data_IF_015468463280
#
_entry.id   IF_015468463280
#
_cell.length_a   1.000
_cell.length_b   1.000
_cell.length_c   1.000
_cell.angle_alpha   90.00
_cell.angle_beta   90.00
_cell.angle_gamma   90.00
#
_symmetry.space_group_name_H-M   'P 1'
#
loop_
_entity.id
_entity.type
_entity.pdbx_description
1 polymer ?
#
# COMPACT_ATOMS: atom_id res chain seq x y z
N UNK A 1 9.31 -10.51 20.21
CA UNK A 1 8.92 -11.20 21.50
C UNK A 1 7.29 -11.03 21.35
N UNK A 2 6.16 -11.36 20.87
CA UNK A 2 5.19 -11.45 20.86
C UNK A 2 4.05 -11.72 21.53
N UNK A 3 4.78 -12.75 22.34
CA UNK A 3 4.59 -14.36 23.36
C UNK A 3 3.62 -14.24 24.55
N UNK A 4 3.29 -13.30 24.55
CA UNK A 4 2.57 -13.06 26.46
C UNK A 4 0.60 -12.47 25.91
N UNK A 5 0.27 -12.52 24.81
CA UNK A 5 -0.90 -12.25 24.91
C UNK A 5 -1.78 -13.22 24.60
N UNK A 6 -3.10 -13.47 25.25
CA UNK A 6 -3.91 -14.85 25.57
C UNK A 6 -5.03 -14.27 24.51
N UNK A 7 -4.71 -14.76 23.55
CA UNK A 7 -5.92 -14.58 22.60
C UNK A 7 -6.76 -15.57 22.83
N UNK A 8 -6.68 -16.77 23.25
CA UNK A 8 -7.68 -17.60 23.34
C UNK A 8 -8.35 -17.11 24.55
N UNK A 9 -8.03 -16.83 25.80
CA UNK A 9 -8.86 -15.84 26.31
C UNK A 9 -9.67 -14.76 26.12
N UNK A 10 -8.95 -14.11 25.22
CA UNK A 10 -10.03 -13.01 24.61
C UNK A 10 -10.98 -13.58 23.56
N UNK A 11 -10.66 -14.56 23.02
CA UNK A 11 -11.48 -15.15 21.76
C UNK A 11 -12.75 -15.78 22.73
N UNK A 12 -12.78 -16.80 23.87
CA UNK A 12 -13.54 -17.24 24.43
C UNK A 12 -13.96 -15.93 25.68
N UNK A 13 -13.76 -15.06 25.63
CA UNK A 13 -14.88 -13.99 26.40
C UNK A 13 -16.00 -13.18 25.20
N UNK A 14 -15.43 -13.43 24.13
CA UNK A 14 -16.29 -13.31 23.08
C UNK A 14 -16.96 -14.40 22.31
N UNK A 15 -17.03 -15.32 22.10
CA UNK A 15 -17.30 -16.88 21.60
C UNK A 15 -17.11 -17.56 22.77
N UNK A 16 -18.22 -17.29 23.89
CA UNK A 16 -18.09 -18.59 25.13
C UNK A 16 -17.90 -19.98 24.88
N UNK A 17 -17.31 -20.53 25.38
CA UNK A 17 -16.74 -22.17 25.38
C UNK A 17 -16.73 -22.44 24.23
N UNK A 18 -15.49 -21.95 23.60
CA UNK A 18 -15.14 -21.93 22.08
C UNK A 18 -13.39 -22.31 22.52
N UNK A 19 -12.53 -23.46 21.89
CA UNK A 19 -11.11 -23.12 21.54
C UNK A 19 -10.25 -22.96 20.25
N UNK A 20 -9.12 -22.25 20.39
CA UNK A 20 -9.35 -21.83 19.07
C UNK A 20 -7.46 -22.45 18.75
N UNK A 21 -7.04 -22.62 17.59
CA UNK A 21 -6.08 -22.82 17.41
C UNK A 21 -5.06 -21.81 16.75
N UNK A 22 -4.02 -20.98 17.08
CA UNK A 22 -3.80 -19.67 17.01
C UNK A 22 -2.61 -19.37 15.92
N UNK A 23 -2.47 -18.95 14.99
CA UNK A 23 -0.93 -18.73 14.45
C UNK A 23 -0.94 -17.48 13.60
N UNK A 24 0.52 -17.19 14.01
CA UNK A 24 1.30 -15.36 13.54
C UNK A 24 0.97 -15.45 12.27
N UNK A 25 0.63 -14.76 11.35
CA UNK A 25 0.53 -14.32 9.76
C UNK A 25 2.40 -14.25 9.71
N UNK A 26 2.69 -14.22 8.62
CA UNK A 26 3.51 -13.42 7.74
C UNK A 26 3.45 -12.17 7.43
N UNK A 27 4.27 -11.22 7.24
CA UNK A 27 4.01 -9.87 6.29
C UNK A 27 3.38 -8.76 7.52
N UNK A 28 2.78 -8.98 8.62
CA UNK A 28 2.27 -7.79 9.24
C UNK A 28 3.47 -7.28 10.17
N UNK A 29 4.13 -5.68 9.33
CA UNK A 29 5.03 -4.87 10.46
C UNK A 29 4.86 -4.49 11.30
N UNK A 30 3.37 -3.90 11.22
CA UNK A 30 2.82 -2.35 12.04
C UNK A 30 1.94 -3.45 13.14
N UNK A 31 1.33 -3.85 12.84
CA UNK A 31 0.59 -4.89 13.77
C UNK A 31 1.02 -6.34 13.81
N UNK A 32 0.61 -6.94 15.07
CA UNK A 32 0.96 -8.09 15.10
C UNK A 32 -0.96 -9.11 14.68
N UNK A 33 -0.61 -9.71 13.42
CA UNK A 33 -1.87 -10.35 12.83
C UNK A 33 -1.31 -11.78 12.76
N UNK A 34 -2.77 -12.41 13.17
CA UNK A 34 -3.19 -13.99 13.49
C UNK A 34 -3.85 -14.72 12.95
N UNK A 35 -3.78 -15.90 12.04
CA UNK A 35 -5.24 -16.02 12.02
C UNK A 35 -5.85 -17.24 13.24
N UNK A 36 -6.53 -17.14 13.45
CA UNK A 36 -7.71 -18.18 14.63
C UNK A 36 -8.64 -19.01 14.00
N UNK A 37 -8.31 -20.39 14.16
CA UNK A 37 -9.20 -21.39 13.39
C UNK A 37 -9.69 -22.03 14.52
N UNK A 38 -11.07 -22.65 14.52
CA UNK A 38 -12.06 -22.64 15.66
C UNK A 38 -11.60 -24.34 15.85
N UNK A 39 -11.24 -24.97 16.68
CA UNK A 39 -10.55 -26.65 17.36
C UNK A 39 -11.68 -27.41 18.08
N UNK A 40 -12.88 -26.77 18.82
CA UNK A 40 -13.65 -27.01 19.43
C UNK A 40 -14.86 -25.79 20.01
N UNK A 41 -16.00 -26.47 20.25
CA UNK A 41 -17.16 -25.91 20.69
C UNK A 41 -18.24 -25.30 19.36
N UNK A 42 -18.75 -23.85 19.18
CA UNK A 42 -19.49 -23.34 18.26
C UNK A 42 -19.67 -21.80 18.49
N UNK A 43 -19.05 -21.57 17.07
CA UNK A 43 -19.33 -19.95 16.57
C UNK A 43 -19.71 -19.80 15.31
N UNK A 44 -20.13 -18.44 15.02
CA UNK A 44 -20.87 -18.13 13.99
C UNK A 44 -19.39 -18.19 12.70
N UNK A 45 -18.57 -18.23 13.27
CA UNK A 45 -17.00 -18.65 12.47
C UNK A 45 -16.39 -19.59 12.65
N UNK A 46 -15.60 -20.33 11.56
CA UNK A 46 -14.83 -21.70 12.18
C UNK A 46 -13.30 -21.31 11.86
N UNK A 47 -13.34 -19.79 11.14
CA UNK A 47 -11.74 -19.20 10.91
C UNK A 47 -11.88 -17.57 11.00
N UNK A 48 -10.96 -16.89 12.16
CA UNK A 48 -10.79 -15.88 11.94
C UNK A 48 -9.21 -14.78 11.89
N UNK A 49 -9.70 -13.48 10.97
CA UNK A 49 -8.25 -13.08 11.55
C UNK A 49 -8.30 -11.73 12.92
N UNK A 50 -6.98 -11.77 13.55
CA UNK A 50 -7.05 -10.98 14.47
C UNK A 50 -5.94 -10.23 14.17
N UNK A 51 -5.77 -8.71 14.08
CA UNK A 51 -4.62 -7.88 14.10
C UNK A 51 -5.39 -7.26 15.10
N UNK A 52 -3.82 -6.96 16.18
CA UNK A 52 -3.79 -6.67 17.13
C UNK A 52 -2.36 -5.54 17.21
N UNK A 53 -2.98 -4.06 17.35
CA UNK A 53 -2.50 -2.84 17.86
C UNK A 53 -1.86 -2.54 19.31
N UNK A 54 -0.54 -2.45 19.18
CA UNK A 54 0.18 -1.84 20.50
C UNK A 54 0.30 -0.34 20.36
N UNK A 55 1.16 0.18 20.92
CA UNK A 55 0.75 1.70 21.14
C UNK A 55 2.50 1.89 20.30
N UNK A 56 2.57 1.18 19.36
CA UNK A 56 3.88 0.95 18.84
C UNK A 56 3.73 -0.09 17.48
N UNK A 57 4.88 0.25 16.47
CA UNK A 57 4.68 -0.72 15.22
C UNK A 57 5.39 -2.16 15.58
N UNK A 58 4.76 -3.36 15.15
CA UNK A 58 4.89 -4.43 15.59
C UNK A 58 6.45 -4.97 15.83
N UNK A 59 6.98 -4.97 14.53
CA UNK A 59 8.48 -5.16 13.80
C UNK A 59 9.55 -4.36 14.93
N UNK A 60 9.14 -3.46 15.08
CA UNK A 60 10.19 -2.42 15.47
C UNK A 60 10.35 -2.37 17.06
N UNK A 61 9.04 -2.41 17.77
CA UNK A 61 8.46 -2.72 19.30
C UNK A 61 8.65 -0.88 19.92
N UNK A 62 8.61 -0.98 21.25
CA UNK A 62 8.20 -0.09 21.84
C UNK A 62 9.00 1.47 21.71
N UNK A 63 9.98 0.87 20.92
CA UNK A 63 10.98 2.10 20.41
C UNK A 63 10.58 3.14 19.33
N UNK A 64 9.62 2.36 18.90
CA UNK A 64 9.02 2.85 17.37
C UNK A 64 7.73 3.23 17.62
N UNK A 65 7.27 4.31 18.39
CA UNK A 65 5.92 4.58 18.63
C UNK A 65 4.90 4.42 17.58
N UNK A 66 3.67 4.76 17.99
CA UNK A 66 2.72 4.12 17.09
C UNK A 66 1.80 4.15 17.81
N UNK A 67 0.25 5.13 17.54
CA UNK A 67 -0.74 5.05 18.27
C UNK A 67 -1.80 3.80 17.47
N UNK A 68 -2.57 3.66 18.36
CA UNK A 68 -3.35 2.16 18.44
C UNK A 68 -4.88 2.46 17.30
N UNK A 69 -5.34 4.04 17.35
CA UNK A 69 -6.38 4.77 16.70
C UNK A 69 -6.31 4.74 15.16
N UNK A 70 -4.45 3.68 14.59
CA UNK A 70 -4.69 3.30 13.18
C UNK A 70 -5.48 2.83 13.14
N UNK A 71 -5.78 1.75 13.90
CA UNK A 71 -7.28 0.52 13.87
C UNK A 71 -8.14 1.13 13.92
N UNK A 72 -8.70 2.18 14.34
CA UNK A 72 -9.75 2.49 14.15
C UNK A 72 -10.21 3.72 12.38
N UNK A 73 -8.29 3.78 12.29
CA UNK A 73 -8.65 3.91 10.53
C UNK A 73 -9.35 2.71 9.71
N UNK A 74 -8.64 1.76 9.91
CA UNK A 74 -8.78 0.20 9.65
C UNK A 74 -10.52 -0.24 9.72
N UNK A 75 -10.57 0.07 10.77
CA UNK A 75 -12.24 -0.20 10.90
C UNK A 75 -13.24 0.49 10.50
N UNK A 76 -13.23 1.64 10.38
CA UNK A 76 -13.99 2.87 9.49
C UNK A 76 -13.93 2.43 7.68
N UNK A 77 -13.01 2.25 7.25
CA UNK A 77 -12.90 2.06 5.97
C UNK A 77 -13.42 0.40 5.89
N UNK A 78 -12.98 -0.47 6.41
CA UNK A 78 -13.38 -1.83 6.17
C UNK A 78 -15.06 -1.68 6.58
N UNK A 79 -15.77 -0.83 7.12
CA UNK A 79 -17.09 -0.44 7.33
C UNK A 79 -17.89 0.19 6.28
N UNK A 80 -17.02 1.23 5.90
CA UNK A 80 -17.47 2.18 4.47
C UNK A 80 -17.50 1.32 3.37
N UNK A 81 -16.29 0.19 3.17
CA UNK A 81 -16.23 0.01 1.60
C UNK A 81 -17.06 -1.52 2.05
N UNK A 82 -17.64 -2.02 3.22
CA UNK A 82 -18.27 -3.38 3.72
C UNK A 82 -19.63 -3.17 2.80
N UNK A 83 -20.98 -4.28 3.06
CA UNK A 83 -22.08 -4.28 2.05
C UNK A 83 -22.95 -3.74 1.96
N UNK A 84 -22.93 -2.85 3.45
CA UNK A 84 -23.80 -2.05 3.53
C UNK A 84 -23.17 -0.56 3.89
N UNK A 85 -22.22 -0.36 3.97
CA UNK A 85 -21.09 0.65 4.04
C UNK A 85 -21.62 1.74 2.49
N UNK A 86 -21.10 3.24 3.14
CA UNK A 86 -21.25 4.12 1.76
C UNK A 86 -20.29 4.00 0.95
N UNK A 87 -19.67 3.38 0.58
CA UNK A 87 -18.52 3.51 -0.48
C UNK A 87 -18.82 2.25 -1.09
N UNK A 88 -19.85 0.85 -0.92
CA UNK A 88 -20.09 0.11 -1.66
C UNK A 88 -20.34 0.06 -2.77
N UNK A 89 -21.46 1.50 -3.15
CA UNK A 89 -21.95 1.71 -4.86
C UNK A 89 -20.45 1.66 -5.43
N UNK A 90 -19.70 2.53 -4.87
CA UNK A 90 -18.38 2.89 -5.30
C UNK A 90 -17.32 1.34 -5.91
N UNK A 91 -17.37 0.75 -4.86
CA UNK A 91 -16.64 -1.02 -5.18
C UNK A 91 -16.78 -1.24 -6.11
N UNK A 92 -18.12 -0.99 -6.62
CA UNK A 92 -18.61 -1.96 -7.66
C UNK A 92 -18.93 -1.21 -8.97
N UNK A 93 -18.23 0.02 -9.15
CA UNK A 93 -19.03 1.14 -10.69
C UNK A 93 -18.26 0.13 -11.56
N UNK A 94 -16.99 0.02 -11.58
CA UNK A 94 -16.46 -0.16 -13.11
C UNK A 94 -15.23 -1.47 -12.89
N UNK A 95 -14.85 -1.50 -11.18
CA UNK A 95 -14.43 -2.54 -11.12
C UNK A 95 -14.52 -3.28 -9.92
N UNK A 96 -14.67 -4.93 -9.38
CA UNK A 96 -15.29 -5.32 -8.83
C UNK A 96 -14.49 -6.45 -7.68
N UNK A 97 -13.50 -5.29 -6.60
CA UNK A 97 -12.75 -5.93 -6.00
C UNK A 97 -13.20 -6.50 -4.08
N UNK A 98 -12.64 -7.00 -3.40
CA UNK A 98 -12.95 -7.62 -2.14
C UNK A 98 -12.07 -6.98 -1.37
N UNK A 99 -12.86 -7.00 0.36
CA UNK A 99 -12.31 -6.09 1.34
C UNK A 99 -12.41 -7.01 2.52
N UNK A 100 -11.68 -7.28 3.18
CA UNK A 100 -12.21 -8.45 4.63
C UNK A 100 -13.32 -7.88 5.51
N UNK A 101 -14.18 -8.75 5.83
CA UNK A 101 -15.42 -8.06 6.65
C UNK A 101 -14.81 -7.77 8.14
N UNK A 102 -15.37 -6.35 8.63
CA UNK A 102 -14.72 -6.01 9.62
C UNK A 102 -16.18 -7.10 10.57
N UNK A 103 -15.62 -7.56 11.30
CA UNK A 103 -16.44 -8.47 12.35
C UNK A 103 -16.59 -7.67 13.42
N UNK A 104 -15.21 -7.39 14.23
CA UNK A 104 -15.66 -6.67 15.87
C UNK A 104 -13.93 -5.42 15.92
N UNK A 105 -14.20 -4.56 16.13
CA UNK A 105 -13.06 -3.71 16.81
C UNK A 105 -13.05 -3.32 18.11
N UNK A 106 -12.25 -4.07 18.99
CA UNK A 106 -12.01 -3.44 20.54
C UNK A 106 -11.36 -3.11 21.30
N UNK A 107 -11.35 -2.01 21.88
CA UNK A 107 -9.98 -0.86 22.07
C UNK A 107 -10.14 -0.89 23.82
N UNK A 108 -8.82 -0.51 24.32
CA UNK A 108 -8.76 -0.41 25.69
C UNK A 108 -7.21 -0.76 26.24
N UNK A 109 -7.47 -1.61 27.32
CA UNK A 109 -6.11 -1.66 27.72
C UNK A 109 -5.72 -3.85 27.54
N UNK A 110 -4.91 -3.92 27.68
CA UNK A 110 -4.72 -5.39 27.77
C UNK A 110 -5.51 -6.27 29.10
N UNK A 111 -4.95 -5.87 30.07
CA UNK A 111 -5.77 -6.21 31.20
C UNK A 111 -7.64 -6.59 31.00
N UNK A 112 -8.07 -5.33 30.10
CA UNK A 112 -9.35 -5.35 30.49
C UNK A 112 -10.27 -6.10 29.24
N UNK A 113 -9.37 -6.31 28.30
CA UNK A 113 -9.32 -6.89 26.89
C UNK A 113 -9.23 -8.57 27.48
N UNK A 114 -8.44 -8.78 28.67
CA UNK A 114 -8.10 -10.02 28.89
C UNK A 114 -7.07 -10.92 27.66
N UNK A 115 -6.19 -9.71 27.21
CA UNK A 115 -5.25 -10.26 26.57
C UNK A 115 -3.83 -10.34 27.02
N UNK A 116 -3.57 -9.72 27.96
CA UNK A 116 -2.58 -10.26 29.56
C UNK A 116 -3.04 -9.43 30.68
N UNK A 117 -2.05 -9.63 31.60
CA UNK A 117 -2.09 -9.12 33.13
C UNK A 117 -1.68 -7.12 32.58
N UNK A 118 -1.16 -6.71 31.51
CA UNK A 118 -0.65 -5.34 31.50
C UNK A 118 -1.75 -4.25 31.14
N UNK A 119 -1.61 -2.82 31.59
CA UNK A 119 -2.09 -2.37 31.64
C UNK A 119 -1.49 -1.16 30.34
N UNK A 120 -0.97 -1.69 29.19
CA UNK A 120 -0.39 -1.12 28.06
C UNK A 120 -2.16 -0.98 27.12
N UNK A 121 -1.87 0.25 26.18
CA UNK A 121 -2.88 0.26 25.41
C UNK A 121 -3.27 -0.85 24.33
N UNK A 122 -4.40 -1.33 23.67
CA UNK A 122 -4.76 -2.55 22.94
C UNK A 122 -5.77 -1.89 21.81
N UNK A 123 -5.46 -1.87 20.51
CA UNK A 123 -6.64 -2.40 19.99
C UNK A 123 -6.25 -3.73 19.03
N UNK A 124 -7.60 -4.50 19.04
CA UNK A 124 -8.03 -5.43 18.27
C UNK A 124 -8.85 -5.31 17.14
N UNK A 125 -9.01 -5.54 15.84
CA UNK A 125 -9.49 -5.92 14.68
C UNK A 125 -10.42 -7.60 14.45
N UNK A 126 -11.12 -7.85 14.56
CA UNK A 126 -11.39 -9.47 14.41
C UNK A 126 -11.74 -9.00 12.45
N UNK A 127 -11.40 -9.53 12.04
CA UNK A 127 -12.32 -9.56 10.66
C UNK A 127 -12.18 -11.11 9.89
N UNK A 128 -13.16 -11.25 8.88
CA UNK A 128 -13.41 -12.68 8.18
C UNK A 128 -11.92 -13.20 7.68
N UNK A 129 -12.12 -13.96 8.02
CA UNK A 129 -10.88 -14.96 7.09
C UNK A 129 -11.19 -15.51 6.14
N UNK A 130 -10.47 -14.79 4.95
CA UNK A 130 -10.43 -14.82 3.03
C UNK A 130 -10.00 -16.33 2.85
N UNK A 131 -9.31 -16.93 3.41
CA UNK A 131 -8.63 -18.21 3.46
C UNK A 131 -7.35 -18.19 3.53
N UNK A 132 -6.99 -19.18 2.27
CA UNK A 132 -5.07 -19.03 2.23
C UNK A 132 -4.97 -18.02 1.28
N UNK A 133 -4.00 -16.91 1.42
CA UNK A 133 -4.00 -15.60 0.30
C UNK A 133 -2.69 -15.51 0.45
N UNK A 134 -2.06 -14.98 -0.94
CA UNK A 134 -0.50 -14.68 -1.48
C UNK A 134 -0.86 -13.10 -1.82
N UNK A 135 0.39 -12.49 -2.03
CA UNK A 135 0.48 -11.19 -2.29
C UNK A 135 0.61 -11.62 -3.60
N UNK A 136 0.22 -10.13 -4.75
CA UNK A 136 -0.28 -9.68 -6.04
C UNK A 136 0.94 -10.49 -6.52
N UNK A 137 2.76 -10.09 -6.14
CA UNK A 137 3.98 -10.49 -6.69
C UNK A 137 4.01 -12.06 -6.81
N UNK A 138 3.49 -12.69 -5.92
CA UNK A 138 3.92 -14.12 -5.66
C UNK A 138 2.91 -14.46 -6.78
N UNK A 139 1.54 -14.35 -6.51
CA UNK A 139 0.63 -14.88 -7.56
C UNK A 139 1.16 -14.83 -8.93
N UNK A 140 1.96 -13.32 -9.65
CA UNK A 140 1.86 -13.69 -10.53
C UNK A 140 2.94 -13.97 -11.07
N UNK A 141 4.17 -14.21 -10.14
CA UNK A 141 5.22 -15.30 -10.52
C UNK A 141 4.59 -16.81 -10.69
N UNK A 142 4.39 -17.16 -9.49
CA UNK A 142 3.46 -18.66 -9.30
C UNK A 142 3.08 -18.61 -11.18
N UNK A 143 1.91 -18.18 -11.41
CA UNK A 143 1.44 -18.49 -12.61
C UNK A 143 2.15 -17.96 -13.55
N UNK A 144 3.19 -17.36 -13.96
CA UNK A 144 4.26 -17.30 -14.83
C UNK A 144 5.12 -18.28 -15.26
N UNK A 145 5.42 -19.22 -13.99
CA UNK A 145 6.47 -20.21 -13.79
C UNK A 145 5.98 -21.59 -15.02
N UNK A 146 7.02 -22.07 -15.64
CA UNK A 146 6.66 -23.08 -16.69
C UNK A 146 6.29 -24.16 -15.78
N UNK A 147 5.15 -24.79 -15.93
CA UNK A 147 4.38 -25.79 -15.44
C UNK A 147 3.03 -25.69 -14.77
N UNK A 148 3.13 -24.17 -14.13
CA UNK A 148 1.31 -23.85 -13.31
C UNK A 148 0.89 -22.66 -13.93
N UNK A 149 0.24 -22.89 -15.52
CA UNK A 149 -0.19 -21.95 -16.39
C UNK A 149 -1.90 -21.91 -16.10
N UNK A 150 -2.57 -22.25 -14.57
CA UNK A 150 -3.87 -22.39 -14.75
C UNK A 150 -4.50 -20.80 -15.20
N UNK A 151 -4.15 -19.50 -15.10
CA UNK A 151 -4.30 -18.84 -15.16
C UNK A 151 -3.71 -17.91 -16.62
N UNK A 152 -5.21 -17.51 -17.72
CA UNK A 152 -4.26 -16.99 -18.72
C UNK A 152 -3.34 -15.37 -18.68
N UNK A 153 -2.88 -15.27 -19.93
CA UNK A 153 -2.55 -13.92 -19.98
C UNK A 153 -3.24 -13.03 -20.06
N UNK A 154 -4.43 -12.89 -20.11
CA UNK A 154 -5.81 -12.42 -20.19
C UNK A 154 -6.55 -12.01 -19.10
N UNK A 155 -6.64 -13.01 -18.31
CA UNK A 155 -6.93 -12.90 -17.09
C UNK A 155 -6.28 -12.31 -16.06
N UNK A 156 -4.39 -12.41 -16.54
CA UNK A 156 -3.68 -11.49 -15.42
C UNK A 156 -3.53 -9.99 -15.71
N UNK A 157 -3.92 -9.43 -17.14
CA UNK A 157 -4.39 -8.16 -17.76
C UNK A 157 -5.79 -7.50 -16.94
N UNK A 158 -6.71 -9.05 -16.90
CA UNK A 158 -7.93 -8.40 -16.12
C UNK A 158 -7.79 -8.16 -14.42
N UNK A 159 -7.04 -8.45 -13.39
CA UNK A 159 -6.49 -8.36 -12.56
C UNK A 159 -5.97 -7.06 -12.25
N UNK A 160 -4.71 -7.24 -12.93
CA UNK A 160 -4.39 -5.46 -13.75
C UNK A 160 -5.37 -4.26 -13.64
N UNK A 161 -6.14 -4.51 -14.64
CA UNK A 161 -7.15 -3.67 -14.98
C UNK A 161 -8.49 -3.24 -13.72
N UNK A 162 -8.77 -4.69 -13.14
CA UNK A 162 -9.49 -4.08 -11.81
C UNK A 162 -8.88 -3.11 -10.69
N UNK A 163 -7.00 -3.10 -10.24
CA UNK A 163 -6.99 -3.00 -9.18
C UNK A 163 -6.39 -1.88 -9.65
N UNK A 164 -5.80 -1.20 -11.28
CA UNK A 164 -5.45 0.00 -11.45
C UNK A 164 -6.90 0.91 -11.28
N UNK A 165 -8.30 0.03 -11.66
CA UNK A 165 -9.74 1.21 -12.17
C UNK A 165 -10.49 1.03 -10.36
N UNK A 166 -9.53 -0.14 -9.27
CA UNK A 166 -10.25 0.24 -8.02
C UNK A 166 -9.05 1.97 -7.32
N UNK A 167 -8.18 1.61 -7.47
CA UNK A 167 -7.41 2.47 -7.37
C UNK A 167 -7.76 4.44 -7.83
N UNK A 168 -8.02 4.38 -8.65
CA UNK A 168 -8.80 5.04 -9.99
C UNK A 168 -10.25 5.91 -8.79
N UNK A 169 -10.51 5.10 -8.93
CA UNK A 169 -12.08 5.23 -7.92
C UNK A 169 -11.46 5.81 -6.56
N UNK A 170 -11.10 5.00 -5.83
CA UNK A 170 -10.23 5.17 -4.20
C UNK A 170 -10.43 6.48 -4.22
N UNK A 171 -9.23 6.79 -5.30
CA UNK A 171 -8.40 8.24 -5.21
C UNK A 171 -9.77 9.47 -5.98
N UNK A 172 -10.85 8.59 -6.22
CA UNK A 172 -11.61 9.63 -6.95
C UNK A 172 -12.68 10.94 -6.06
N UNK A 173 -12.60 12.00 -6.69
CA UNK A 173 -13.15 13.34 -5.78
C UNK A 173 -14.43 12.86 -5.48
N UNK A 174 -15.40 11.99 -6.11
CA UNK A 174 -16.45 11.48 -5.69
C UNK A 174 -16.82 10.49 -4.46
N UNK A 175 -15.45 9.86 -4.26
CA UNK A 175 -15.26 9.13 -3.18
C UNK A 175 -15.00 9.89 -1.60
N UNK A 176 -13.93 10.70 -1.86
CA UNK A 176 -13.75 11.57 -1.47
C UNK A 176 -15.07 12.38 -0.39
N UNK A 177 -15.99 12.89 -1.63
CA UNK A 177 -17.09 14.27 -1.54
C UNK A 177 -18.17 12.70 -0.30
N UNK A 178 -18.28 11.83 -0.70
CA UNK A 178 -19.02 10.59 -0.23
C UNK A 178 -18.55 10.32 1.77
N UNK A 179 -17.18 10.50 1.72
CA UNK A 179 -16.42 10.84 3.12
C UNK A 179 -16.91 11.70 3.61
N UNK A 180 -16.80 13.15 2.92
CA UNK A 180 -17.13 14.38 3.45
C UNK A 180 -18.55 14.24 4.17
N UNK A 181 -19.71 13.46 3.38
CA UNK A 181 -21.02 14.14 3.90
C UNK A 181 -21.28 13.09 4.77
N UNK A 182 -20.13 12.47 5.60
CA UNK A 182 -19.61 11.93 6.69
C UNK A 182 -19.44 12.18 8.01
N UNK A 183 -19.76 13.35 8.65
CA UNK A 183 -19.02 14.43 9.31
C UNK A 183 -17.78 13.54 10.63
N UNK A 184 -18.97 12.50 10.92
CA UNK A 184 -17.62 11.33 11.46
C UNK A 184 -16.31 10.89 11.36
N UNK A 185 -17.28 9.61 10.07
CA UNK A 185 -16.30 9.36 9.33
C UNK A 185 -15.12 10.53 8.47
N UNK A 186 -15.21 11.68 8.32
CA UNK A 186 -14.79 12.26 7.36
C UNK A 186 -13.12 12.88 8.72
N UNK A 187 -13.89 13.27 9.86
CA UNK A 187 -13.18 14.04 10.92
C UNK A 187 -11.71 13.03 11.57
N UNK A 188 -12.58 11.54 11.41
CA UNK A 188 -11.47 10.01 11.67
C UNK A 188 -10.56 10.29 10.88
N UNK A 189 -10.63 9.90 9.71
CA UNK A 189 -9.88 9.52 8.38
C UNK A 189 -9.11 11.12 8.01
N UNK A 190 -9.66 12.27 8.22
CA UNK A 190 -8.78 13.33 8.14
C UNK A 190 -7.35 13.30 8.72
N UNK A 191 -7.68 12.84 10.20
CA UNK A 191 -6.31 13.01 10.84
C UNK A 191 -4.95 12.57 10.66
N UNK A 192 -4.37 12.84 10.74
CA UNK A 192 -2.88 12.29 10.17
C UNK A 192 -1.88 11.53 11.66
N UNK A 193 -2.59 10.21 12.04
CA UNK A 193 -1.79 9.30 12.89
C UNK A 193 -0.41 8.85 12.22
N UNK A 194 -0.44 8.89 11.05
CA UNK A 194 0.80 8.18 10.47
C UNK A 194 1.87 9.21 9.96
N UNK A 195 2.05 10.43 9.90
CA UNK A 195 2.83 11.49 9.75
C UNK A 195 4.02 11.48 10.15
N UNK A 196 4.19 11.26 11.36
CA UNK A 196 5.64 10.96 12.11
C UNK A 196 6.35 9.45 11.85
N UNK A 197 5.41 8.60 11.69
CA UNK A 197 6.01 7.09 11.02
C UNK A 197 6.43 7.30 9.34
N UNK A 198 5.77 7.71 8.75
CA UNK A 198 6.32 8.40 7.31
C UNK A 198 7.40 8.84 7.28
N UNK A 199 7.34 10.26 8.15
CA UNK A 199 8.70 10.67 8.53
C UNK A 199 9.98 9.81 9.23
N UNK A 200 9.77 9.07 9.74
CA UNK A 200 10.81 8.39 10.63
C UNK A 200 11.55 7.52 9.93
N UNK A 201 10.57 6.75 8.89
CA UNK A 201 10.93 5.21 8.25
C UNK A 201 11.04 5.39 6.78
N UNK A 202 10.34 6.38 5.79
CA UNK A 202 10.06 7.08 4.64
C UNK A 202 11.03 8.25 4.44
N UNK A 203 11.32 9.03 5.09
CA UNK A 203 11.97 10.90 4.56
C UNK A 203 13.29 10.89 5.25
N UNK A 204 13.77 10.45 6.57
CA UNK A 204 14.33 10.94 7.44
C UNK A 204 15.79 10.08 7.05
N UNK A 205 15.82 8.85 6.57
CA UNK A 205 16.34 7.88 6.15
C UNK A 205 17.30 7.94 4.96
N UNK A 206 16.44 8.87 4.00
CA UNK A 206 16.93 9.00 2.57
C UNK A 206 18.53 9.87 2.80
N UNK A 207 19.05 10.81 3.54
CA UNK A 207 19.80 11.55 3.82
C UNK A 207 20.86 11.08 3.65
N UNK A 208 21.08 9.79 4.28
CA UNK A 208 22.43 8.59 4.45
C UNK A 208 22.21 7.74 3.52
N UNK A 209 20.94 7.04 2.96
CA UNK A 209 20.92 6.47 1.72
C UNK A 209 21.65 7.06 0.47
N UNK A 210 21.80 8.37 0.87
CA UNK A 210 22.33 9.23 -0.74
C UNK A 210 23.50 9.89 -0.43
N UNK A 211 24.38 9.51 0.37
CA UNK A 211 25.78 10.23 1.17
C UNK A 211 26.95 9.75 0.40
N UNK A 212 26.72 8.51 -0.81
CA UNK A 212 27.77 8.18 -1.54
C UNK A 212 27.95 9.17 -2.65
N UNK A 213 26.64 9.96 -2.85
CA UNK A 213 26.82 10.75 -3.35
C UNK A 213 26.87 12.67 -3.30
N UNK A 214 27.57 13.22 -4.34
CA UNK A 214 28.58 14.55 -4.50
C UNK A 214 26.95 15.68 -4.09
N UNK A 215 25.79 15.20 -4.35
CA UNK A 215 24.71 16.28 -4.57
C UNK A 215 23.58 15.55 -3.67
N UNK A 216 23.88 14.82 -2.61
CA UNK A 216 22.76 14.29 -1.55
C UNK A 216 22.07 14.77 -0.92
N UNK A 217 22.29 15.96 -0.54
CA UNK A 217 21.90 17.02 0.08
C UNK A 217 20.80 17.69 -0.78
N UNK A 218 21.22 17.95 -1.68
CA UNK A 218 20.62 18.86 -2.35
C UNK A 218 19.25 17.47 -2.69
N UNK A 219 19.16 16.52 -3.26
CA UNK A 219 18.14 15.34 -3.85
C UNK A 219 17.28 15.03 -2.26
N UNK A 220 17.92 14.89 -1.28
CA UNK A 220 17.46 14.66 0.08
C UNK A 220 16.57 16.29 0.38
N UNK A 221 17.18 17.16 0.04
CA UNK A 221 16.32 18.70 0.53
C UNK A 221 14.79 18.45 -0.45
N UNK A 222 14.70 17.83 -1.67
CA UNK A 222 14.05 17.57 -2.81
C UNK A 222 12.49 16.63 -1.98
N UNK A 223 13.34 15.75 -1.61
CA UNK A 223 11.99 14.66 -1.16
C UNK A 223 11.70 15.22 0.80
N UNK A 224 12.69 16.24 1.78
CA UNK A 224 12.17 17.00 2.28
C UNK A 224 11.24 18.23 2.20
N UNK A 225 11.46 18.88 0.98
CA UNK A 225 10.34 19.73 0.73
C UNK A 225 9.20 19.01 0.37
N UNK A 226 8.72 17.82 -0.45
CA UNK A 226 7.97 16.91 -1.15
C UNK A 226 7.46 16.45 0.01
N UNK A 227 7.67 16.39 1.34
CA UNK A 227 6.94 16.09 2.39
C UNK A 227 6.81 17.43 3.80
N UNK A 228 7.59 18.29 3.44
CA UNK A 228 7.05 19.41 4.72
C UNK A 228 6.62 20.69 3.55
N UNK A 229 6.85 20.77 2.95
CA UNK A 229 6.91 22.05 2.55
C UNK A 229 6.19 22.05 0.54
N UNK A 230 5.43 21.48 0.64
CA UNK A 230 5.21 20.97 -0.27
C UNK A 230 4.73 22.13 -1.35
N UNK A 231 5.02 22.74 -2.33
CA UNK A 231 5.23 23.82 -3.26
C UNK A 231 3.64 23.75 -3.78
N UNK A 232 3.04 22.79 -4.32
CA UNK A 232 1.69 22.95 -5.02
C UNK A 232 0.73 22.26 -4.16
N UNK A 233 -0.72 22.72 -4.68
CA UNK A 233 -1.73 22.49 -4.08
C UNK A 233 -2.35 21.40 -5.14
N UNK A 234 -2.42 20.04 -4.21
CA UNK A 234 -2.60 18.65 -4.86
C UNK A 234 -4.29 18.48 -4.65
N UNK A 235 -5.09 17.96 -5.77
CA UNK A 235 -6.42 17.52 -5.14
C UNK A 235 -6.23 16.64 -4.86
N UNK A 236 -7.34 16.78 -3.17
CA UNK A 236 -7.26 15.68 -2.13
C UNK A 236 -8.35 15.06 -2.51
N UNK A 237 -7.67 13.80 -2.28
CA UNK A 237 -8.19 11.93 -2.19
C UNK A 237 -8.40 11.42 -1.00
N UNK A 238 -9.22 9.81 -0.79
CA UNK A 238 -8.62 9.32 0.06
C UNK A 238 -7.58 8.03 -0.28
N UNK A 239 -6.54 8.02 0.26
CA UNK A 239 -5.47 7.73 -0.09
C UNK A 239 -5.77 5.87 0.96
N UNK A 240 -5.41 4.74 0.35
CA UNK A 240 -4.68 4.03 1.42
C UNK A 240 -3.23 3.87 2.14
N UNK A 241 -2.30 4.92 1.66
CA UNK A 241 -1.37 5.36 2.22
C UNK A 241 -0.18 4.49 2.56
N UNK A 242 -0.47 3.42 2.59
CA UNK A 242 1.00 2.50 2.19
C UNK A 242 0.59 1.59 1.45
N UNK A 243 0.28 2.00 -0.18
CA UNK A 243 -0.33 1.09 -1.05
C UNK A 243 1.37 0.34 -1.68
N UNK A 244 1.32 -0.80 -1.31
CA UNK A 244 2.42 -1.56 -1.60
C UNK A 244 1.90 -3.07 -2.29
N UNK A 245 2.48 -4.41 -3.06
CA UNK A 245 2.28 -5.28 -2.86
C UNK A 245 1.68 -6.07 -2.18
N UNK A 246 1.95 -5.91 -0.96
CA UNK A 246 1.38 -6.41 -0.20
C UNK A 246 -0.07 -6.15 -0.03
N UNK A 247 -0.17 -5.14 -0.32
CA UNK A 247 -1.93 -4.58 0.03
C UNK A 247 -2.82 -5.12 -0.47
N UNK A 248 -2.36 -5.98 -1.98
CA UNK A 248 -3.53 -6.40 -2.40
C UNK A 248 -2.81 -8.05 -2.72
N UNK A 249 -4.17 -8.57 -1.87
CA UNK A 249 -4.23 -10.13 -1.85
C UNK A 249 -4.61 -11.00 -3.20
N UNK A 250 -4.09 -11.93 -3.46
CA UNK A 250 -4.88 -13.29 -3.94
C UNK A 250 -5.43 -14.41 -3.34
N UNK A 251 -6.00 -15.27 -3.57
CA UNK A 251 -6.44 -16.53 -3.50
C UNK A 251 -5.24 -17.49 -3.83
N UNK A 252 -4.63 -17.92 -3.16
CA UNK A 252 -3.90 -19.13 -3.20
C UNK A 252 -3.99 -19.82 -4.47
N UNK A 253 -3.01 -19.73 -5.53
CA UNK A 253 -3.23 -20.47 -6.71
C UNK A 253 -3.72 -22.01 -6.93
N UNK A 254 -4.83 -21.97 -7.39
CA UNK A 254 -5.53 -23.28 -6.91
C UNK A 254 -6.37 -23.09 -8.93
N UNK A 255 -6.31 -24.51 -9.29
CA UNK A 255 -7.47 -24.36 -10.43
C UNK A 255 -8.93 -23.37 -10.45
N UNK A 256 -9.37 -23.41 -8.92
CA UNK A 256 -10.70 -22.88 -9.08
C UNK A 256 -10.74 -21.42 -8.39
N UNK A 257 -9.28 -21.33 -8.16
CA UNK A 257 -9.16 -20.00 -7.25
C UNK A 257 -10.30 -18.68 -8.06
N UNK A 258 -10.78 -17.85 -7.29
CA UNK A 258 -11.62 -16.84 -7.52
C UNK A 258 -10.38 -15.21 -7.58
N UNK A 259 -10.20 -15.10 -8.67
CA UNK A 259 -9.19 -14.05 -9.41
C UNK A 259 -9.50 -12.20 -8.60
N UNK A 260 -10.61 -11.98 -8.14
CA UNK A 260 -11.11 -11.23 -7.38
C UNK A 260 -10.09 -10.41 -6.71
N UNK A 261 -9.40 -9.21 -6.86
CA UNK A 261 -8.31 -8.71 -6.00
C UNK A 261 -8.90 -8.38 -4.62
N UNK A 262 -8.49 -9.04 -3.64
CA UNK A 262 -8.51 -8.30 -2.50
C UNK A 262 -7.63 -6.82 -1.63
N UNK A 263 -8.07 -5.84 -1.43
CA UNK A 263 -7.45 -4.54 -0.65
C UNK A 263 -7.44 -4.87 0.61
N UNK A 264 -6.15 -4.53 1.40
CA UNK A 264 -6.35 -4.89 2.97
C UNK A 264 -5.30 -3.51 3.15
N UNK A 265 -5.04 -3.53 5.15
CA UNK A 265 -3.90 -2.69 5.21
C UNK A 265 -4.22 -1.06 5.28
N UNK A 266 -5.98 -0.87 5.57
CA UNK A 266 -6.15 0.68 5.48
C UNK A 266 -5.91 0.92 6.58
N UNK A 267 -4.89 0.81 7.49
CA UNK A 267 -4.42 1.63 9.00
C UNK A 267 -3.86 2.74 8.05
N UNK A 268 -3.17 2.89 7.35
CA UNK A 268 -2.70 4.13 7.37
C UNK A 268 -3.42 5.36 6.58
N UNK A 269 -4.83 5.20 6.13
CA UNK A 269 -5.70 5.37 4.85
C UNK A 269 -6.09 7.19 5.65
N UNK A 270 -5.87 8.25 4.79
CA UNK A 270 -6.83 8.84 5.19
C UNK A 270 -7.37 9.80 3.90
N UNK A 271 -8.43 10.77 4.01
CA UNK A 271 -8.91 11.41 3.04
C UNK A 271 -8.78 12.99 2.67
N UNK A 272 -7.61 13.59 3.14
CA UNK A 272 -6.61 14.44 2.81
C UNK A 272 -4.79 14.10 2.43
N UNK A 273 -5.45 12.70 1.60
CA UNK A 273 -4.47 11.85 1.15
C UNK A 273 -3.99 12.42 -0.35
N UNK A 274 -2.94 11.61 -0.49
CA UNK A 274 -2.49 12.05 -2.07
C UNK A 274 -2.23 10.59 -2.49
N UNK A 275 -2.73 10.56 -4.10
CA UNK A 275 -3.17 9.66 -4.99
C UNK A 275 -1.89 9.03 -5.39
N UNK A 276 -1.56 9.20 -6.99
CA UNK A 276 -0.78 9.23 -7.71
C UNK A 276 0.28 9.24 -7.08
N UNK A 277 0.79 10.80 -6.62
CA UNK A 277 2.21 10.92 -6.02
C UNK A 277 2.29 9.93 -4.32
N UNK A 278 1.53 9.46 -4.13
CA UNK A 278 1.85 8.37 -3.19
C UNK A 278 1.67 7.28 -2.97
N UNK A 279 0.65 6.79 -2.89
CA UNK A 279 0.24 5.15 -3.11
C UNK A 279 0.56 4.57 -4.53
N UNK A 280 0.05 5.51 -5.55
CA UNK A 280 0.34 4.57 -6.85
C UNK A 280 2.16 5.21 -6.99
N UNK A 281 3.13 5.90 -6.84
CA UNK A 281 4.26 6.02 -6.50
C UNK A 281 5.17 4.91 -5.67
N UNK A 282 4.43 4.54 -4.51
CA UNK A 282 5.29 3.27 -3.83
C UNK A 282 4.72 2.14 -4.31
N UNK A 283 3.97 2.06 -4.79
CA UNK A 283 3.36 0.97 -5.70
C UNK A 283 4.23 0.16 -6.46
N UNK A 284 4.37 1.49 -7.60
CA UNK A 284 5.48 1.42 -8.83
C UNK A 284 6.62 0.72 -8.33
N UNK A 285 7.24 1.82 -7.28
CA UNK A 285 8.68 1.55 -7.03
C UNK A 285 8.59 0.00 -6.30
N UNK A 286 8.12 -0.74 -5.52
CA UNK A 286 8.36 -1.83 -5.09
C UNK A 286 8.04 -2.63 -6.59
N UNK A 287 7.05 -2.36 -7.61
CA UNK A 287 7.17 -3.47 -8.42
C UNK A 287 8.35 -2.81 -9.61
N UNK A 288 9.01 -1.78 -9.43
CA UNK A 288 10.21 -1.42 -10.26
C UNK A 288 11.49 -2.45 -9.73
N UNK A 289 11.42 -2.21 -8.32
CA UNK A 289 12.81 -3.21 -7.97
C UNK A 289 12.51 -4.70 -8.11
N UNK A 290 11.26 -5.04 -8.43
CA UNK A 290 11.18 -6.38 -8.50
C UNK A 290 11.38 -6.79 -10.35
N UNK A 291 11.36 -5.88 -10.94
CA UNK A 291 11.89 -6.13 -12.44
C UNK A 291 13.38 -5.84 -12.49
N UNK A 292 13.87 -4.83 -11.99
CA UNK A 292 15.43 -5.00 -12.12
C UNK A 292 15.55 -6.53 -11.01
N UNK A 293 15.21 -7.00 -10.52
CA UNK A 293 15.44 -7.89 -10.02
C UNK A 293 15.04 -9.73 -10.67
N UNK A 294 14.32 -9.07 -11.89
CA UNK A 294 14.19 -10.37 -12.70
C UNK A 294 14.57 -10.26 -13.78
N UNK A 295 14.83 -9.20 -14.24
CA UNK A 295 15.91 -8.78 -15.12
C UNK A 295 17.46 -9.39 -15.18
N UNK A 296 18.04 -9.42 -13.73
CA UNK A 296 19.16 -9.61 -13.36
C UNK A 296 19.62 -10.88 -13.21
N UNK A 297 18.18 -11.84 -12.52
CA UNK A 297 18.46 -13.53 -12.01
C UNK A 297 16.94 -14.08 -12.14
N UNK A 298 15.77 -13.67 -12.89
CA UNK A 298 14.50 -13.91 -12.67
C UNK A 298 14.21 -14.78 -13.91
N UNK A 299 13.31 -15.53 -14.29
CA UNK A 299 12.75 -15.82 -15.80
C UNK A 299 12.14 -14.67 -16.07
N UNK A 300 12.56 -15.29 -17.67
CA UNK A 300 11.75 -13.88 -18.69
C UNK A 300 10.70 -14.09 -18.65
N UNK A 301 9.93 -15.24 -18.57
CA UNK A 301 8.70 -15.09 -18.03
C UNK A 301 7.66 -14.37 -16.95
N UNK A 302 8.09 -14.46 -16.05
CA UNK A 302 7.54 -13.77 -14.33
C UNK A 302 7.77 -12.33 -15.11
N UNK A 303 9.35 -12.04 -15.77
CA UNK A 303 9.35 -10.67 -15.72
C UNK A 303 8.48 -10.28 -16.84
N UNK A 304 8.09 -10.62 -18.07
CA UNK A 304 7.39 -10.45 -18.81
C UNK A 304 5.72 -10.61 -18.35
N UNK A 305 5.48 -11.12 -17.31
CA UNK A 305 4.19 -10.86 -16.62
C UNK A 305 4.18 -9.94 -15.73
N UNK A 306 5.31 -9.70 -15.10
CA UNK A 306 5.14 -8.72 -13.99
C UNK A 306 5.03 -7.15 -14.77
N UNK A 307 5.74 -7.01 -15.93
CA UNK A 307 5.81 -5.85 -16.60
C UNK A 307 4.14 -5.71 -17.15
N UNK A 308 4.27 -6.83 -17.93
CA UNK A 308 2.53 -6.76 -18.47
C UNK A 308 1.29 -5.98 -17.77
N UNK A 309 1.85 -6.93 -16.51
CA UNK A 309 0.60 -6.40 -15.44
C UNK A 309 1.05 -5.23 -15.40
N UNK A 310 2.33 -4.49 -14.81
CA UNK A 310 2.63 -2.74 -14.42
C UNK A 310 1.71 -1.91 -15.41
N UNK A 311 2.37 -2.19 -16.95
CA UNK A 311 1.59 -1.48 -18.19
C UNK A 311 0.37 -1.23 -18.28
N UNK A 312 -0.60 -2.71 -17.97
CA UNK A 312 -1.95 -2.89 -18.05
C UNK A 312 -2.65 -2.27 -16.54
N UNK A 313 -2.00 -2.22 -15.38
CA UNK A 313 -2.17 -1.39 -14.00
C UNK A 313 -2.24 0.12 -14.52
N UNK A 314 -1.27 0.61 -15.03
CA UNK A 314 -0.60 2.35 -15.08
C UNK A 314 -2.01 2.62 -16.06
N UNK A 315 -2.13 1.88 -16.99
CA UNK A 315 -3.39 2.34 -18.18
C UNK A 315 -4.58 2.53 -17.61
N UNK A 316 -4.72 1.44 -17.06
CA UNK A 316 -6.13 1.69 -16.01
C UNK A 316 -6.67 2.12 -15.16
N UNK A 317 -5.56 2.60 -14.31
CA UNK A 317 -5.69 4.01 -13.12
C UNK A 317 -5.70 4.83 -14.29
N UNK A 318 -4.63 5.74 -15.10
CA UNK A 318 -4.90 6.58 -15.52
C UNK A 318 -6.38 6.93 -16.65
N UNK A 319 -6.53 6.35 -17.45
CA UNK A 319 -7.91 6.08 -17.66
C UNK A 319 -9.26 6.78 -17.00
N UNK A 320 -8.99 5.63 -15.35
CA UNK A 320 -9.99 5.77 -14.60
C UNK A 320 -10.29 6.92 -13.69
N UNK A 321 -8.42 7.62 -13.53
CA UNK A 321 -8.22 8.53 -12.65
C UNK A 321 -7.97 10.08 -13.54
N UNK A 322 -8.35 9.93 -14.92
CA UNK A 322 -8.66 11.03 -15.76
C UNK A 322 -7.05 12.19 -15.94
N UNK A 323 -6.05 11.64 -15.82
CA UNK A 323 -5.03 12.12 -15.62
C UNK A 323 -3.98 12.57 -16.98
N UNK A 324 -4.48 13.85 -17.54
CA UNK A 324 -3.59 14.24 -18.72
C UNK A 324 -2.79 15.41 -17.99
N UNK A 325 -1.64 15.77 -18.98
CA UNK A 325 -0.68 16.59 -18.79
C UNK A 325 -0.08 17.12 -20.14
N UNK A 326 -0.58 18.67 -19.93
CA UNK A 326 -0.24 19.38 -20.59
C UNK A 326 1.25 19.98 -20.28
N UNK A 327 2.13 20.14 -21.49
CA UNK A 327 3.69 21.03 -20.97
C UNK A 327 3.35 21.89 -20.32
N UNK A 328 2.88 22.21 -19.38
CA UNK A 328 2.69 23.63 -18.74
C UNK A 328 2.94 23.31 -17.38
N UNK A 329 3.64 24.67 -16.74
CA UNK A 329 3.97 24.73 -15.12
C UNK A 329 2.95 25.40 -14.51
N UNK A 330 1.67 25.28 -15.09
CA UNK A 330 0.37 25.56 -14.05
C UNK A 330 -0.37 24.36 -14.38
N UNK A 331 -0.40 23.07 -14.68
CA UNK A 331 -1.08 22.32 -15.01
C UNK A 331 -0.85 21.17 -13.93
N UNK A 332 -1.84 20.93 -12.74
CA UNK A 332 -1.41 20.35 -11.81
C UNK A 332 -1.37 18.78 -12.09
N UNK A 333 -1.51 18.17 -13.24
CA UNK A 333 -1.17 17.08 -13.53
C UNK A 333 0.61 16.36 -13.71
N UNK A 334 0.80 17.86 -14.39
CA UNK A 334 2.37 17.73 -14.57
C UNK A 334 3.24 18.25 -13.03
N UNK A 335 2.64 19.28 -12.69
CA UNK A 335 3.29 18.93 -10.85
C UNK A 335 2.94 17.61 -10.03
N UNK A 336 1.77 16.83 -10.42
CA UNK A 336 2.01 15.66 -9.82
C UNK A 336 2.79 14.66 -10.35
N UNK A 337 3.35 14.73 -11.69
CA UNK A 337 3.69 13.46 -12.49
C UNK A 337 5.44 14.46 -11.96
N UNK A 338 5.71 15.49 -11.65
CA UNK A 338 6.86 15.91 -10.96
C UNK A 338 6.92 15.36 -9.57
N UNK A 339 5.56 15.43 -8.73
CA UNK A 339 6.06 14.62 -7.23
C UNK A 339 6.30 13.54 -7.63
N UNK A 340 5.20 12.54 -8.70
CA UNK A 340 5.68 11.38 -8.80
C UNK A 340 6.56 10.68 -8.83
N UNK A 341 7.35 12.11 -9.67
CA UNK A 341 8.95 11.02 -9.57
C UNK A 341 9.60 11.45 -8.24
N UNK A 342 9.38 12.55 -7.45
CA UNK A 342 10.28 12.22 -6.48
C UNK A 342 9.73 11.03 -5.43
N UNK A 343 8.72 11.12 -5.56
CA UNK A 343 8.25 9.89 -3.81
C UNK A 343 8.47 8.40 -4.42
N UNK A 344 8.50 8.30 -5.53
CA UNK A 344 9.01 6.80 -6.31
C UNK A 344 10.40 6.81 -6.50
N UNK A 345 11.46 7.83 -6.40
CA UNK A 345 12.35 7.31 -6.12
C UNK A 345 12.83 7.57 -5.00
N UNK A 346 12.12 8.08 -3.93
CA UNK A 346 12.44 8.14 -2.12
C UNK A 346 11.71 6.80 -2.05
N UNK A 347 11.12 6.38 -2.16
CA UNK A 347 10.55 4.61 -2.47
C UNK A 347 11.30 3.26 -3.08
N UNK A 348 12.04 3.88 -4.03
CA UNK A 348 12.73 2.79 -4.58
C UNK A 348 14.34 3.01 -3.51
N UNK A 349 14.62 4.13 -2.88
CA UNK A 349 15.66 4.15 -2.27
C UNK A 349 15.71 3.39 -1.30
N UNK A 350 14.25 3.19 -0.54
CA UNK A 350 13.73 2.56 0.80
C UNK A 350 13.75 1.35 0.75
N UNK A 351 12.81 0.95 -0.51
CA UNK A 351 13.01 -0.44 -0.74
C UNK A 351 14.60 -0.90 -0.96
N UNK A 352 15.55 -0.46 -1.61
CA UNK A 352 17.12 -1.13 -1.97
C UNK A 352 17.77 -1.18 -0.86
N UNK A 353 17.69 -0.51 0.31
CA UNK A 353 18.35 -0.48 1.61
C UNK A 353 17.56 -1.53 2.82
N UNK A 354 15.96 -1.43 2.80
CA UNK A 354 15.52 -1.97 3.55
C UNK A 354 15.24 -3.44 3.26
N UNK A 355 15.07 -4.04 1.88
CA UNK A 355 14.09 -4.91 1.27
C UNK A 355 15.11 -6.15 0.55
N UNK A 356 16.03 -5.03 -0.25
CA UNK A 356 17.19 -5.86 -0.71
C UNK A 356 18.45 -5.21 -0.80
N UNK A 357 19.05 -4.74 0.46
CA UNK A 357 19.98 -4.31 0.91
C UNK A 357 21.36 -5.74 0.54
N UNK A 358 20.87 -6.78 0.29
CA UNK A 358 22.48 -7.39 0.28
C UNK A 358 22.14 -8.35 -0.80
N UNK A 359 20.98 -7.70 -2.18
CA UNK A 359 20.86 -7.85 -3.68
C UNK A 359 22.04 -7.48 -3.97
N UNK A 360 22.88 -8.17 -5.14
CA UNK A 360 23.65 -7.51 -5.88
C UNK A 360 22.68 -6.47 -6.67
N UNK A 361 21.62 -6.16 -6.64
CA UNK A 361 20.96 -5.37 -7.79
C UNK A 361 20.56 -4.14 -7.12
N UNK A 362 21.12 -4.03 -5.73
CA UNK A 362 20.54 -2.68 -4.37
C UNK A 362 21.02 -1.31 -5.35
N UNK A 363 22.62 -1.61 -5.40
CA UNK A 363 23.00 -0.31 -6.71
C UNK A 363 21.68 0.26 -7.55
N UNK A 364 21.67 -0.58 -8.11
CA UNK A 364 20.98 -0.62 -9.52
C UNK A 364 19.41 0.05 -9.65
N UNK A 365 18.97 -0.18 -8.51
CA UNK A 365 17.81 0.35 -7.48
C UNK A 365 17.84 1.35 -6.94
N UNK A 366 19.33 1.94 -6.35
CA UNK A 366 19.83 3.09 -5.77
C UNK A 366 19.86 4.09 -6.66
N UNK A 367 20.51 4.00 -8.05
CA UNK A 367 21.15 4.52 -9.11
C UNK A 367 19.51 5.20 -9.66
N UNK A 368 19.32 4.31 -9.84
CA UNK A 368 17.75 4.65 -10.52
C UNK A 368 16.85 5.82 -9.53
N UNK A 369 16.73 5.48 -8.51
CA UNK A 369 16.21 5.90 -7.45
C UNK A 369 16.23 7.08 -6.96
N UNK A 370 17.86 7.47 -7.33
CA UNK A 370 18.73 9.35 -7.21
C UNK A 370 18.13 9.81 -8.90
N UNK A 371 17.90 8.66 -10.05
CA UNK A 371 17.94 10.08 -11.12
C UNK A 371 16.11 10.20 -11.28
N UNK A 372 15.51 9.51 -10.65
CA UNK A 372 13.95 10.06 -10.35
C UNK A 372 13.85 10.95 -9.65
N UNK A 373 14.64 11.19 -8.24
CA UNK A 373 14.73 12.19 -7.34
C UNK A 373 15.38 13.78 -8.84
N UNK A 374 16.39 13.05 -8.84
CA UNK A 374 17.45 13.99 -9.74
C UNK A 374 16.09 15.25 -10.63
N UNK A 375 15.66 14.22 -11.32
CA UNK A 375 15.11 14.71 -12.56
C UNK A 375 14.19 15.43 -12.73
N UNK A 376 13.39 15.23 -11.69
CA UNK A 376 11.84 15.76 -10.52
C UNK A 376 12.63 17.23 -10.80
N UNK A 377 13.73 17.67 -10.21
CA UNK A 377 14.32 19.40 -10.69
C UNK A 377 14.04 19.94 -8.96
N UNK A 378 14.15 21.15 -9.46
CA UNK A 378 13.85 21.55 -8.12
C UNK A 378 11.81 22.49 -7.93
N UNK A 379 11.59 22.46 -9.60
CA UNK A 379 10.35 22.86 -9.04
C UNK A 379 9.82 22.40 -11.03
N UNK A 380 8.62 22.78 -11.52
CA UNK A 380 7.63 22.13 -12.26
C UNK A 380 8.38 23.26 -13.90
N UNK A 381 8.85 24.27 -13.58
CA UNK A 381 9.44 24.69 -14.30
C UNK A 381 10.97 24.19 -14.77
N UNK A 382 11.52 24.23 -14.20
CA UNK A 382 13.23 22.94 -14.25
C UNK A 382 12.63 21.87 -14.90
N UNK A 383 11.61 21.10 -14.33
CA UNK A 383 10.87 19.66 -15.07
C UNK A 383 10.99 19.89 -16.08
N UNK A 384 10.14 20.87 -16.72
CA UNK A 384 9.79 20.50 -17.75
C UNK A 384 10.58 21.90 -19.00
N UNK A 385 12.01 21.94 -18.39
CA UNK A 385 13.38 22.42 -19.44
C UNK A 385 13.28 21.32 -20.48
N UNK A 386 13.56 21.92 -21.75
CA UNK A 386 13.77 20.90 -22.97
C UNK A 386 14.48 19.71 -22.89
N UNK A 387 15.53 20.39 -22.23
CA UNK A 387 17.03 19.47 -21.68
C UNK A 387 16.31 18.08 -20.85
N UNK A 388 15.60 18.80 -19.68
CA UNK A 388 15.05 17.89 -18.59
C UNK A 388 14.39 17.25 -19.12
N UNK A 389 13.48 17.24 -20.13
CA UNK A 389 12.33 16.10 -20.80
C UNK A 389 12.93 15.70 -22.09
N UNK A 390 14.46 15.92 -22.67
CA UNK A 390 14.97 14.78 -23.96
C UNK A 390 14.87 13.87 -22.52
N UNK A 391 16.05 13.95 -21.35
CA UNK A 391 16.28 12.95 -19.96
C UNK A 391 14.75 12.15 -19.43
N UNK A 392 13.99 12.96 -19.51
CA UNK A 392 12.65 12.12 -18.84
C UNK A 392 12.21 10.67 -19.81
N UNK A 393 12.34 10.98 -21.52
CA UNK A 393 12.55 9.88 -22.35
C UNK A 393 13.00 8.77 -22.20
N UNK A 394 13.88 8.55 -21.30
CA UNK A 394 15.10 7.97 -21.19
C UNK A 394 14.77 6.95 -19.83
N UNK A 395 13.47 7.73 -19.10
CA UNK A 395 12.43 6.40 -18.02
C UNK A 395 12.72 4.90 -18.32
N UNK A 396 12.93 4.27 -17.96
CA UNK A 396 12.95 2.56 -18.03
C UNK A 396 11.63 2.26 -18.22
N UNK A 397 10.86 1.84 -19.48
CA UNK A 397 9.67 1.82 -19.78
C UNK A 397 8.66 2.95 -20.03
N UNK A 398 9.33 4.36 -19.68
CA UNK A 398 8.00 5.32 -19.34
C UNK A 398 7.41 4.86 -18.13
N UNK A 399 7.66 4.11 -17.35
CA UNK A 399 6.49 3.66 -16.00
C UNK A 399 5.80 4.92 -15.72
N UNK A 400 6.71 5.33 -15.10
CA UNK A 400 5.69 6.72 -13.87
C UNK A 400 4.68 7.73 -15.00
N UNK A 401 5.40 8.44 -16.23
CA UNK A 401 5.00 9.01 -17.50
C UNK A 401 3.92 8.34 -17.87
N UNK A 402 3.61 6.34 -17.91
CA UNK A 402 2.47 5.98 -18.75
C UNK A 402 1.45 6.01 -17.48
N UNK A 403 1.52 6.47 -16.30
CA UNK A 403 0.10 6.96 -15.55
C UNK A 403 -0.59 8.30 -15.88
N UNK A 404 0.25 9.03 -16.61
CA UNK A 404 -0.44 10.18 -17.56
C UNK A 404 -0.66 10.63 -19.19
N UNK A 405 -1.88 10.70 -19.35
CA UNK A 405 -1.57 11.08 -21.00
C UNK A 405 -0.93 12.48 -21.16
N UNK A 406 0.18 12.57 -21.66
CA UNK A 406 1.18 13.46 -21.80
C UNK A 406 0.52 14.05 -23.70
N UNK A 407 0.31 15.16 -23.22
CA UNK A 407 -0.20 15.98 -24.56
C UNK A 407 0.95 16.82 -25.33
#
# INVERSE_FOLDING_TARGET
>A
MAEDADYQSYLNSIFPNTTWSISRLAGGIVNFTFRATLTSGSAPYTSLILKHARPYIAFGGPEWEFTTERQDVEAELLSLWGDSGALCPQRNLKAHWRSPQLIRHDQGIESTLGLSPSTQEASVLILADLGELVNIVEFLKFHASEGNKNVTSAQLKKIATTIGQAFGIIHSPSTASIIHSLPKSAARLTHSYTKAVEYQTGVEPIRQRLEPRSDAEHLYKRVLDEFHNVKYNYPECLALGDFSPGSVLMDAPTPNSDLTPIIVDWEFARLNGQGVNADIAGFLASMRCELILLEANGSKAEYDALLSFTDTFCAAYRETSNLSCQKRSDNVHMQLLRSTFIIHGREMLNRAYDTYDSSPCSKDMVDLGSWYIEHACDDVEQFLDDANWENLKQEPGLMIQSLFKIE
#
